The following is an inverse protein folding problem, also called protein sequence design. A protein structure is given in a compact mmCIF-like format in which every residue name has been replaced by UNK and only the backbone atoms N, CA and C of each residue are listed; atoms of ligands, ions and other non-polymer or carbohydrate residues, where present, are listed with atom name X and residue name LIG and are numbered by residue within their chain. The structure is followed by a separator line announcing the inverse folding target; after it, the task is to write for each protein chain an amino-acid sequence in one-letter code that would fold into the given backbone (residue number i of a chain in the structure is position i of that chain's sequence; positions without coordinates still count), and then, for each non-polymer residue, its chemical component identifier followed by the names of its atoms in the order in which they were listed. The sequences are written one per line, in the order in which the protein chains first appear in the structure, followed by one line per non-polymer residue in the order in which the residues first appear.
data_IF_752010573417
#
_entry.id   IF_752010573417
#
_cell.length_a   1.000
_cell.length_b   1.000
_cell.length_c   1.000
_cell.angle_alpha   90.00
_cell.angle_beta   90.00
_cell.angle_gamma   90.00
#
_symmetry.space_group_name_H-M   'P 1'
#
loop_
_entity.id
_entity.type
_entity.pdbx_description
1 polymer ?
#
# COMPACT_ATOMS: atom_id res chain seq x y z
N UNK A 1 14.31 5.37 17.37
CA UNK A 1 13.69 5.89 16.02
C UNK A 1 12.49 5.78 15.43
N UNK A 2 11.91 6.45 15.48
CA UNK A 2 10.15 6.38 14.93
C UNK A 2 10.40 6.24 13.22
N UNK A 3 10.24 4.94 13.13
CA UNK A 3 9.82 4.65 11.54
C UNK A 3 8.55 5.70 10.67
N UNK A 4 8.91 5.83 9.48
CA UNK A 4 8.34 6.42 8.77
C UNK A 4 7.50 5.88 7.10
N UNK A 5 5.96 5.58 6.70
CA UNK A 5 5.52 5.36 5.54
C UNK A 5 4.98 6.41 5.06
N UNK A 6 5.08 6.36 3.84
CA UNK A 6 4.89 7.80 2.88
C UNK A 6 4.01 6.63 1.83
N UNK A 7 2.47 7.14 1.78
CA UNK A 7 1.57 6.64 0.87
C UNK A 7 1.16 7.80 -0.15
N UNK A 8 2.29 7.83 -1.25
CA UNK A 8 1.56 8.55 -2.31
C UNK A 8 0.49 8.22 -3.18
N UNK A 9 -0.82 8.85 -3.15
CA UNK A 9 -1.88 7.93 -3.96
C UNK A 9 -2.30 9.27 -5.31
N UNK A 10 -2.98 8.34 -6.01
CA UNK A 10 -4.41 9.02 -6.90
C UNK A 10 -5.84 8.48 -6.60
N UNK A 11 -6.49 9.22 -6.50
CA UNK A 11 -7.96 8.75 -7.22
C UNK A 11 -8.86 9.43 -7.85
N UNK A 12 -9.26 8.93 -8.88
CA UNK A 12 -10.21 9.52 -9.77
C UNK A 12 -11.61 9.44 -9.09
N UNK A 13 -12.32 8.76 -8.61
CA UNK A 13 -13.88 8.66 -8.24
C UNK A 13 -13.63 8.98 -6.58
N UNK A 14 -12.72 9.10 -5.56
CA UNK A 14 -12.27 8.51 -4.25
C UNK A 14 -12.16 7.31 -3.77
N UNK A 15 -12.24 6.57 -4.70
CA UNK A 15 -12.28 4.78 -4.29
C UNK A 15 -10.72 4.75 -3.80
N UNK A 16 -9.32 5.08 -4.39
CA UNK A 16 -8.69 4.89 -3.93
C UNK A 16 -7.65 5.61 -2.70
N UNK A 17 -8.60 7.12 -2.70
CA UNK A 17 -8.50 7.80 -1.76
C UNK A 17 -8.78 6.88 -0.41
N UNK A 18 -10.30 6.71 0.07
CA UNK A 18 -10.63 5.72 1.02
C UNK A 18 -9.88 4.75 1.43
N UNK A 19 -9.36 3.85 0.61
CA UNK A 19 -8.27 2.65 0.65
C UNK A 19 -6.90 3.84 1.50
N UNK A 20 -6.38 4.36 0.47
CA UNK A 20 -5.25 4.98 1.19
C UNK A 20 -5.79 5.47 3.02
N UNK A 21 -6.73 6.32 2.97
CA UNK A 21 -7.01 6.73 4.57
C UNK A 21 -7.23 5.17 5.52
N UNK A 22 -7.98 4.14 5.03
CA UNK A 22 -7.84 3.10 6.07
C UNK A 22 -6.53 2.50 6.19
N UNK A 23 -5.80 2.15 5.27
CA UNK A 23 -4.57 1.29 5.73
C UNK A 23 -3.16 2.60 6.22
N UNK A 24 -3.96 3.80 6.14
CA UNK A 24 -2.69 4.57 6.98
C UNK A 24 -3.22 4.61 8.66
N UNK A 25 -4.39 4.90 8.81
CA UNK A 25 -5.12 4.27 9.62
C UNK A 25 -4.94 2.96 10.62
N UNK A 26 -4.56 1.92 9.53
CA UNK A 26 -4.12 0.59 10.10
C UNK A 26 -2.32 0.47 10.52
N UNK A 27 -1.77 1.41 9.70
CA UNK A 27 -0.29 1.61 10.25
C UNK A 27 0.03 2.33 11.72
N UNK A 28 -1.02 3.38 11.77
CA UNK A 28 -0.76 3.89 12.93
C UNK A 28 -1.16 3.61 13.92
N UNK A 29 -2.10 2.44 14.30
CA UNK A 29 -2.19 1.41 14.84
C UNK A 29 -1.74 -0.01 15.24
N UNK A 30 -0.54 0.04 14.01
CA UNK A 30 -0.06 -0.90 14.63
C UNK A 30 1.57 -0.81 15.70
N UNK A 31 1.54 0.82 15.76
CA UNK A 31 2.80 1.48 16.73
C UNK A 31 3.22 2.65 16.61
N UNK A 32 4.36 3.00 16.72
CA UNK A 32 4.44 4.50 16.64
C UNK A 32 5.12 4.71 15.73
N UNK A 33 4.37 4.84 14.37
CA UNK A 33 4.63 5.22 12.86
C UNK A 33 4.26 6.53 12.47
N UNK A 34 5.30 7.21 11.69
CA UNK A 34 4.81 8.74 11.38
C UNK A 34 4.74 8.10 10.02
N UNK A 35 3.00 7.97 9.45
CA UNK A 35 2.10 8.25 8.04
C UNK A 35 1.99 9.12 7.86
N UNK A 36 2.21 9.17 6.32
CA UNK A 36 2.20 10.43 5.53
C UNK A 36 1.05 10.36 3.97
N UNK A 37 0.35 10.52 3.83
CA UNK A 37 -0.59 10.01 3.09
C UNK A 37 -0.64 11.66 1.74
N UNK A 38 -0.01 11.22 0.54
CA UNK A 38 -0.17 12.49 -0.49
C UNK A 38 -0.84 12.22 -1.61
N UNK A 39 -2.12 13.12 -1.71
CA UNK A 39 -2.81 13.02 -3.05
C UNK A 39 -1.94 13.67 -4.01
N UNK A 40 -1.33 13.21 -5.15
CA UNK A 40 -0.58 13.43 -6.15
C UNK A 40 -1.06 14.31 -7.43
N UNK A 41 -1.96 14.53 -7.26
CA UNK A 41 -3.13 15.57 -7.81
C UNK A 41 -3.13 17.01 -7.05
N UNK A 42 -2.58 16.95 -5.85
CA UNK A 42 -2.65 18.15 -5.13
C UNK A 42 -1.52 18.44 -4.61
N UNK A 43 -0.67 17.19 -4.80
CA UNK A 43 1.11 17.50 -4.08
C UNK A 43 2.24 17.64 -5.23
N UNK A 44 2.84 18.78 -5.09
CA UNK A 44 4.01 18.74 -6.21
C UNK A 44 5.10 17.28 -5.36
N UNK A 45 5.19 16.51 -6.69
CA UNK A 45 6.18 15.80 -7.02
C UNK A 45 7.13 16.19 -6.34
N UNK A 46 8.08 16.77 -6.51
CA UNK A 46 9.17 16.78 -6.05
C UNK A 46 9.22 17.00 -4.85
N UNK A 47 8.84 17.06 -3.31
CA UNK A 47 8.27 17.40 -1.82
C UNK A 47 8.30 15.68 -2.31
N UNK A 48 7.10 14.80 -2.83
CA UNK A 48 7.19 13.81 -2.20
C UNK A 48 8.59 12.78 -2.56
N UNK A 49 9.12 13.38 -3.48
CA UNK A 49 10.38 12.33 -4.08
C UNK A 49 11.28 12.81 -2.91
N UNK A 50 11.82 13.73 -2.61
CA UNK A 50 12.44 14.05 -1.49
C UNK A 50 12.13 13.25 -0.27
N UNK A 51 10.63 13.16 0.32
CA UNK A 51 10.70 12.33 1.35
C UNK A 51 10.43 11.26 1.25
N UNK A 52 10.59 10.37 0.18
CA UNK A 52 10.85 8.89 -0.05
C UNK A 52 11.71 8.31 0.70
N UNK A 53 13.11 9.48 -0.03
CA UNK A 53 14.42 8.49 0.68
C UNK A 53 15.22 8.41 1.98
N UNK A 54 13.55 9.20 2.38
CA UNK A 54 13.64 8.98 4.41
C UNK A 54 12.58 8.26 4.89
N UNK A 55 12.30 7.55 3.88
CA UNK A 55 11.19 6.62 4.41
C UNK A 55 11.46 5.43 4.55
N UNK A 56 10.98 4.42 5.23
CA UNK A 56 11.22 2.92 5.59
C UNK A 56 10.22 2.04 4.96
N UNK A 57 9.07 2.74 4.93
CA UNK A 57 8.20 2.09 3.81
C UNK A 57 7.68 2.89 2.90
N UNK A 58 7.02 2.34 2.26
CA UNK A 58 6.76 3.45 0.66
C UNK A 58 5.10 2.34 0.30
N UNK A 59 3.91 2.87 0.35
CA UNK A 59 2.51 2.05 -0.49
C UNK A 59 2.40 3.13 -1.46
N UNK A 60 2.13 2.31 -2.51
CA UNK A 60 1.45 3.56 -4.18
C UNK A 60 0.13 3.37 -4.13
N UNK A 61 -1.00 4.33 -4.20
CA UNK A 61 -1.95 4.16 -4.34
C UNK A 61 -2.47 4.32 -5.60
N UNK A 62 -2.85 3.34 -6.83
CA UNK A 62 -3.57 3.83 -8.05
C UNK A 62 -4.66 3.24 -8.53
N UNK A 63 -5.86 4.03 -8.74
CA UNK A 63 -6.66 2.81 -9.96
C UNK A 63 -6.11 3.00 -10.90
N UNK A 64 -6.64 1.51 -11.56
CA UNK A 64 -6.80 1.31 -12.87
C UNK A 64 -7.33 1.39 -13.87
N UNK A 65 -6.27 2.51 -14.43
CA UNK A 65 -7.46 3.03 -15.94
C UNK A 65 -6.66 2.66 -17.28
N UNK A 66 -7.70 1.74 -17.94
CA UNK A 66 -6.90 1.31 -19.72
C UNK A 66 -5.95 0.73 -19.07
N UNK A 67 -6.01 -0.60 -18.16
CA UNK A 67 -5.43 -1.34 -18.46
C UNK A 67 -4.20 -1.17 -17.90
N UNK A 68 -3.41 0.23 -16.73
CA UNK A 68 -2.65 1.42 -16.62
C UNK A 68 -2.80 1.77 -15.54
N UNK A 69 -1.66 1.96 -14.42
CA UNK A 69 -1.26 2.77 -13.32
C UNK A 69 -1.55 3.92 -14.00
N UNK A 70 -2.53 4.81 -12.99
CA UNK A 70 -1.80 6.64 -13.72
C UNK A 70 -0.71 7.25 -13.31
N UNK A 71 -0.03 7.89 -14.15
CA UNK A 71 0.79 8.55 -15.00
C UNK A 71 1.63 9.07 -13.31
N UNK A 72 1.29 9.47 -12.51
CA UNK A 72 1.52 10.67 -11.35
C UNK A 72 2.20 9.50 -10.85
N UNK A 73 1.94 8.22 -10.70
CA UNK A 73 2.38 6.88 -9.61
C UNK A 73 3.32 6.40 -10.83
N UNK A 74 3.46 6.26 -11.66
CA UNK A 74 4.89 5.88 -12.61
C UNK A 74 5.38 6.98 -12.79
N UNK A 75 5.27 8.39 -12.59
CA UNK A 75 6.30 9.17 -12.40
C UNK A 75 7.30 8.91 -11.32
N UNK A 76 6.45 8.90 -9.99
CA UNK A 76 7.15 8.60 -9.15
C UNK A 76 8.14 7.51 -9.01
N UNK A 77 7.67 5.92 -9.36
CA UNK A 77 8.46 5.31 -9.71
C UNK A 77 9.82 5.24 -10.68
N UNK A 78 9.78 6.40 -11.48
CA UNK A 78 10.96 6.57 -12.44
C UNK A 78 11.64 7.73 -11.70
N UNK A 79 11.51 8.21 -10.55
CA UNK A 79 12.23 8.85 -9.71
C UNK A 79 12.74 8.31 -8.42
N UNK A 80 12.66 7.01 -8.10
CA UNK A 80 13.14 6.02 -7.63
C UNK A 80 14.66 5.39 -8.06
N UNK A 81 15.41 4.94 -7.11
CA UNK A 81 16.94 4.63 -7.78
C UNK A 81 17.37 3.23 -6.81
N UNK A 82 17.62 2.19 -6.99
CA UNK A 82 17.96 0.95 -6.22
C UNK A 82 19.01 1.49 -5.39
N UNK A 83 20.33 2.07 -5.70
CA UNK A 83 21.07 2.74 -5.06
C UNK A 83 20.90 3.96 -3.94
N UNK A 84 19.48 4.35 -4.06
CA UNK A 84 19.25 5.45 -2.60
C UNK A 84 18.06 4.54 -1.61
N UNK A 85 17.43 3.98 -2.54
CA UNK A 85 15.72 3.34 -1.87
C UNK A 85 16.13 1.77 -1.98
N UNK A 86 16.67 1.41 -2.50
CA UNK A 86 16.96 -0.05 -2.41
C UNK A 86 16.39 -0.65 -0.92
N UNK A 87 15.84 -1.85 -0.73
CA UNK A 87 15.82 -2.10 0.78
C UNK A 87 14.67 -2.11 1.51
N UNK A 88 13.55 -0.47 1.07
CA UNK A 88 13.00 -0.41 1.70
C UNK A 88 11.51 -1.28 1.44
N UNK A 89 10.58 -1.36 2.47
CA UNK A 89 9.89 -1.97 1.86
C UNK A 89 8.68 -1.08 1.14
N UNK A 90 8.08 -1.95 0.39
CA UNK A 90 7.45 -1.07 -0.67
C UNK A 90 6.26 -2.20 -1.40
N UNK A 91 5.03 -1.45 -1.42
CA UNK A 91 3.73 -2.42 -1.97
C UNK A 91 2.70 -1.07 -3.18
N UNK A 92 1.77 -1.94 -3.44
CA UNK A 92 0.92 -1.18 -4.36
C UNK A 92 -0.53 -1.51 -3.88
N UNK A 93 -1.52 -0.62 -4.13
CA UNK A 93 -2.58 -0.52 -3.67
C UNK A 93 -3.85 0.22 -4.74
N UNK A 94 -4.60 -0.20 -4.74
CA UNK A 94 -5.98 0.79 -5.93
C UNK A 94 -7.46 -0.26 -5.71
N UNK A 95 -7.75 0.62 -6.35
CA UNK A 95 -9.07 -0.11 -6.92
C UNK A 95 -9.13 -0.19 -8.12
N UNK A 96 -10.11 -0.81 -8.89
CA UNK A 96 -10.14 -0.70 -10.29
C UNK A 96 -11.57 -1.21 -11.00
N UNK A 97 -12.39 -1.03 -11.96
CA UNK A 97 -13.69 -1.06 -12.64
C UNK A 97 -13.83 -2.56 -13.38
N UNK A 98 -12.51 -2.80 -14.98
CA UNK A 98 -12.55 -3.41 -15.47
C UNK A 98 -11.86 -5.07 -15.09
N UNK A 99 -10.72 -4.23 -15.34
CA UNK A 99 -9.25 -4.87 -14.95
C UNK A 99 -8.12 -4.41 -14.04
N UNK A 100 -7.52 -5.30 -13.16
CA UNK A 100 -6.82 -4.69 -11.79
C UNK A 100 -5.08 -4.78 -11.94
N UNK A 101 -4.57 -4.18 -13.30
CA UNK A 101 -3.20 -4.94 -13.65
C UNK A 101 -2.41 -3.53 -13.27
N UNK A 102 -3.14 -2.21 -12.83
CA UNK A 102 -2.10 -1.20 -12.31
C UNK A 102 -1.45 -1.46 -11.43
N UNK A 103 -2.22 -1.94 -10.11
CA UNK A 103 -1.46 -2.41 -9.29
C UNK A 103 -0.52 -3.45 -9.34
N UNK A 104 -0.26 -4.49 -10.01
CA UNK A 104 0.53 -5.74 -10.22
C UNK A 104 1.68 -5.21 -11.13
N UNK A 105 1.68 -3.88 -12.22
CA UNK A 105 2.39 -3.18 -12.78
C UNK A 105 3.39 -2.60 -12.02
N UNK A 106 3.04 -1.57 -11.01
CA UNK A 106 3.70 -0.88 -10.14
C UNK A 106 4.36 -2.07 -8.69
N UNK A 107 3.75 -3.17 -8.74
CA UNK A 107 4.29 -4.25 -8.27
C UNK A 107 5.39 -4.46 -8.81
N UNK A 108 5.82 -4.88 -10.18
CA UNK A 108 6.56 -5.37 -10.78
C UNK A 108 7.79 -4.23 -10.70
N UNK A 109 7.28 -3.06 -10.80
CA UNK A 109 8.35 -2.46 -11.37
C UNK A 109 9.57 -2.15 -9.69
N UNK A 110 8.76 -2.05 -8.44
CA UNK A 110 9.18 -1.94 -7.38
C UNK A 110 10.06 -3.68 -7.12
N UNK A 111 10.05 -4.40 -7.52
CA UNK A 111 10.59 -5.63 -7.38
C UNK A 111 11.75 -4.99 -8.40
N UNK A 112 12.14 -4.75 -9.52
CA UNK A 112 12.96 -4.71 -10.59
C UNK A 112 13.97 -3.08 -9.67
N UNK A 113 13.20 -2.48 -8.74
CA UNK A 113 14.11 -0.89 -8.07
C UNK A 113 14.48 -2.11 -6.82
N UNK A 114 14.65 -2.88 -6.70
CA UNK A 114 15.28 -3.92 -5.54
C UNK A 114 14.60 -3.66 -4.13
N UNK A 115 13.71 -3.10 -3.98
CA UNK A 115 12.72 -3.05 -2.75
C UNK A 115 12.33 -4.30 -2.19
N UNK A 116 11.99 -4.46 -1.29
CA UNK A 116 10.89 -5.23 -0.52
C UNK A 116 9.78 -5.23 -0.04
N UNK A 117 9.14 -6.41 -1.40
CA UNK A 117 7.88 -6.08 -2.14
C UNK A 117 7.27 -7.57 -1.35
N UNK A 118 6.37 -7.23 0.57
CA UNK A 118 6.18 -8.52 0.88
C UNK A 118 5.00 -9.12 -0.18
N UNK A 119 4.22 -8.39 -0.82
CA UNK A 119 2.90 -8.96 -1.28
C UNK A 119 2.77 -8.52 -2.31
N UNK A 120 1.05 -9.42 -3.50
CA UNK A 120 1.16 -8.76 -4.35
C UNK A 120 0.31 -7.81 -4.59
N UNK A 121 0.19 -6.96 -3.42
CA UNK A 121 -0.05 -5.46 -3.83
C UNK A 121 -1.64 -5.77 -2.96
N UNK A 122 -2.53 -4.34 -2.73
CA UNK A 122 -3.68 -4.55 -2.45
C UNK A 122 -4.74 -4.53 -3.65
N UNK A 123 -5.85 -5.03 -4.22
CA UNK A 123 -6.72 -4.96 -5.08
C UNK A 123 -8.27 -4.68 -4.75
N UNK A 124 -9.28 -4.07 -5.16
CA UNK A 124 -10.37 -4.07 -4.52
C UNK A 124 -11.34 -3.32 -5.88
N UNK A 125 -11.96 -4.24 -5.92
CA UNK A 125 -13.39 -3.63 -7.36
C UNK A 125 -14.26 -3.14 -6.54
N UNK A 126 -14.46 -1.93 -7.72
CA UNK A 126 -15.14 -0.85 -7.75
C UNK A 126 -15.24 -0.22 -6.10
N UNK A 127 -16.68 0.24 -6.02
CA UNK A 127 -16.50 0.90 -4.62
C UNK A 127 -16.10 0.38 -3.18
N UNK A 128 -15.12 0.42 -2.76
CA UNK A 128 -14.87 -0.31 -1.53
C UNK A 128 -16.42 -0.50 -0.64
N UNK A 129 -16.49 -1.67 -0.53
CA UNK A 129 -17.46 -1.66 0.89
C UNK A 129 -16.86 -1.88 2.20
N UNK A 130 -17.99 -2.14 2.85
CA UNK A 130 -17.33 -2.08 4.41
C UNK A 130 -16.60 -3.20 5.05
N UNK A 131 -16.69 -4.36 4.41
CA UNK A 131 -15.29 -5.14 4.21
C UNK A 131 -14.10 -4.89 3.84
N UNK A 132 -14.46 -4.96 2.59
CA UNK A 132 -12.96 -4.11 1.87
C UNK A 132 -12.35 -3.45 2.28
N UNK A 133 -12.97 -2.16 3.45
CA UNK A 133 -12.44 -0.94 4.18
C UNK A 133 -11.32 -1.60 5.40
N UNK A 134 -12.28 -2.76 5.83
CA UNK A 134 -11.77 -3.50 7.00
C UNK A 134 -10.48 -4.31 6.34
N UNK A 135 -10.13 -5.17 5.35
CA UNK A 135 -9.21 -5.50 4.98
C UNK A 135 -8.11 -4.70 4.30
N UNK A 136 -8.74 -3.57 3.99
CA UNK A 136 -7.61 -2.21 3.80
C UNK A 136 -6.76 -1.87 5.02
N UNK A 137 -8.07 -1.50 6.14
CA UNK A 137 -7.32 -1.23 7.45
C UNK A 137 -6.21 -2.73 8.17
N UNK A 138 -6.74 -3.93 7.84
CA UNK A 138 -5.82 -4.53 8.65
C UNK A 138 -4.57 -5.21 7.25
N UNK A 139 -4.49 -4.69 5.82
CA UNK A 139 -3.46 -4.56 5.39
C UNK A 139 -2.86 -3.61 5.77
N UNK A 140 -3.31 -2.29 6.33
CA UNK A 140 -1.81 -1.38 6.85
C UNK A 140 -1.61 -2.03 8.49
N UNK A 141 -2.10 -2.34 8.89
CA UNK A 141 -1.66 -2.92 10.22
C UNK A 141 -0.73 -3.51 10.01
N UNK A 142 -0.56 -4.63 9.02
CA UNK A 142 0.20 -5.79 8.78
C UNK A 142 1.38 -5.03 8.36
N UNK A 143 1.37 -4.22 7.33
CA UNK A 143 2.65 -3.58 6.59
C UNK A 143 3.44 -2.23 7.66
N UNK A 144 2.23 -1.64 8.81
CA UNK A 144 3.00 -0.90 9.74
C UNK A 144 4.04 -1.86 10.49
N UNK A 145 3.83 -3.00 11.18
CA UNK A 145 4.35 -4.37 11.48
C UNK A 145 5.84 -4.66 10.95
N UNK A 146 5.50 -4.89 9.48
CA UNK A 146 6.31 -5.26 9.02
C UNK A 146 7.85 -4.06 9.14
N UNK A 147 7.15 -2.64 8.79
CA UNK A 147 8.29 -1.51 8.57
C UNK A 147 8.83 -1.61 10.05
N UNK A 148 8.49 -2.26 11.30
CA UNK A 148 8.68 -2.13 12.73
C UNK A 148 9.68 -3.20 12.54
N UNK A 149 10.02 -3.89 11.95
CA UNK A 149 10.59 -4.92 12.40
C UNK A 149 9.43 -6.39 13.28
N UNK A 150 8.63 -5.87 13.56
CA UNK A 150 7.56 -6.84 14.51
C UNK A 150 7.17 -8.27 13.43
N UNK A 151 7.58 -9.24 14.04
CA UNK A 151 6.90 -10.87 13.39
C UNK A 151 5.78 -10.79 13.50
N UNK A 152 4.95 -10.49 12.20
CA UNK A 152 3.28 -11.13 12.43
C UNK A 152 2.92 -12.33 12.46
N UNK A 153 3.03 -13.02 13.72
CA UNK A 153 3.02 -14.55 13.90
C UNK A 153 1.09 -15.10 12.86
N UNK A 154 0.96 -14.74 11.96
CA UNK A 154 0.58 -14.99 10.85
C UNK A 154 1.07 -14.88 9.32
N UNK A 155 2.46 -15.21 8.98
CA UNK A 155 2.69 -15.39 7.20
C UNK A 155 2.52 -16.48 6.67
N UNK A 156 1.11 -17.21 6.98
CA UNK A 156 0.51 -18.07 5.66
C UNK A 156 -1.34 -17.79 5.48
N UNK A 157 -1.19 -16.81 4.16
CA UNK A 157 -1.97 -16.48 3.70
C UNK A 157 -1.70 -16.95 2.66
N UNK A 158 -1.52 -18.02 1.96
CA UNK A 158 -1.42 -18.50 0.59
C UNK A 158 -2.54 -17.90 -0.30
N UNK A 159 -2.41 -17.80 -1.52
CA UNK A 159 -3.29 -17.52 -2.34
C UNK A 159 -4.38 -18.57 -2.59
N UNK A 160 -5.80 -18.28 -1.61
CA UNK A 160 -6.81 -19.51 -1.99
C UNK A 160 -7.80 -18.45 -2.79
N UNK A 161 -7.82 -19.23 -4.19
CA UNK A 161 -8.81 -18.75 -4.82
C UNK A 161 -10.33 -18.83 -4.16
N UNK A 162 -11.37 -18.25 -3.70
CA UNK A 162 -12.54 -18.89 -3.46
C UNK A 162 -13.37 -19.41 -2.21
N UNK A 163 -12.59 -19.53 -1.03
CA UNK A 163 -12.76 -19.26 0.59
C UNK A 163 -12.67 -18.44 1.29
N UNK A 164 -13.45 -17.53 1.66
CA UNK A 164 -13.45 -16.83 3.08
C UNK A 164 -13.10 -17.28 4.14
N UNK A 165 -11.44 -17.06 4.61
CA UNK A 165 -11.12 -17.69 5.63
C UNK A 165 -11.27 -16.86 6.41
N UNK A 166 -11.80 -17.14 7.79
CA UNK A 166 -12.10 -16.38 9.02
C UNK A 166 -10.46 -15.55 9.27
N UNK A 167 -10.53 -14.78 9.61
CA UNK A 167 -9.53 -13.83 9.80
C UNK A 167 -9.63 -13.48 11.24
N UNK A 168 -8.37 -13.86 12.35
CA UNK A 168 -8.43 -13.40 13.46
C UNK A 168 -7.75 -12.06 14.23
N UNK A 169 -8.69 -11.46 14.54
CA UNK A 169 -8.10 -10.10 14.32
C UNK A 169 -7.01 -9.92 15.12
N UNK A 170 -5.88 -9.16 15.13
CA UNK A 170 -4.62 -9.20 15.62
C UNK A 170 -4.86 -8.01 17.25
N UNK A 171 -5.79 -7.28 16.84
CA UNK A 171 -5.47 -6.48 17.92
C UNK A 171 -6.75 -7.01 19.67
N UNK A 172 -7.95 -7.67 18.85
CA UNK A 172 -8.52 -8.29 20.38
C UNK A 172 -8.92 -9.84 20.30
N UNK A 173 -8.19 -10.44 19.01
CA UNK A 173 -8.18 -12.15 19.18
C UNK A 173 -9.40 -13.15 19.00
N UNK A 174 -10.65 -11.66 18.42
CA UNK A 174 -11.58 -12.20 18.02
C UNK A 174 -11.64 -13.01 16.56
N UNK A 175 -12.49 -13.77 15.98
CA UNK A 175 -12.47 -14.48 14.54
C UNK A 175 -13.48 -13.30 13.77
N UNK A 176 -13.28 -13.40 13.05
CA UNK A 176 -14.56 -12.55 11.86
C UNK A 176 -14.46 -13.11 10.72
#
# INVERSE_FOLDING_TARGET
NKKTVIIPYVSAYGYTKELAEKIAGGIRDSGPVDVRTYDMVETDAAKVVGELEFADGILFGTPTIVGEALKPIWDLTTSIFPATHGGKYASAFGSYGWSGEGVPHIIDRLKQLKMKVPDDGFRVKFKPDEVALMDAYEYGYRFGCLVQGKESKNSQAGTAKGARKLVKCLVCGEIF
#
